data_IF_683151460694
#
_entry.id   IF_683151460694
#
_cell.length_a   1.000
_cell.length_b   1.000
_cell.length_c   1.000
_cell.angle_alpha   90.00
_cell.angle_beta   90.00
_cell.angle_gamma   90.00
#
_symmetry.space_group_name_H-M   'P 1'
#
loop_
_entity.id
_entity.type
_entity.pdbx_description
1 polymer ?
#
# COMPACT_ATOMS: atom_id res chain seq x y z
N UNK A 1 -9.99 32.13 -10.95
CA UNK A 1 -9.57 30.85 -9.74
C UNK A 1 -10.38 29.73 -9.77
N UNK A 2 -11.28 29.20 -10.02
CA UNK A 2 -12.21 28.25 -9.85
C UNK A 2 -11.98 27.29 -11.36
N UNK A 3 -12.27 28.27 -12.32
CA UNK A 3 -11.93 27.44 -13.64
C UNK A 3 -10.45 26.86 -13.60
N UNK A 4 -9.20 27.20 -13.07
CA UNK A 4 -7.90 26.78 -13.26
C UNK A 4 -8.23 25.22 -12.26
N UNK A 5 -8.47 25.39 -10.86
CA UNK A 5 -8.35 23.98 -10.18
C UNK A 5 -9.09 23.31 -11.23
N UNK A 6 -10.33 23.24 -11.53
CA UNK A 6 -11.07 22.30 -12.40
C UNK A 6 -10.35 21.50 -13.82
N UNK A 7 -9.70 22.53 -14.30
CA UNK A 7 -9.24 22.08 -15.16
C UNK A 7 -7.80 21.45 -15.11
N UNK A 8 -6.96 22.00 -13.85
CA UNK A 8 -5.89 20.58 -13.12
C UNK A 8 -6.37 19.60 -12.45
N UNK A 9 -7.55 19.37 -11.82
CA UNK A 9 -8.43 18.68 -11.55
C UNK A 9 -8.57 17.99 -12.39
N UNK A 10 -9.11 18.35 -13.52
CA UNK A 10 -9.54 17.42 -15.32
C UNK A 10 -8.30 16.66 -15.94
N UNK A 11 -7.35 17.70 -15.94
CA UNK A 11 -6.14 17.46 -16.00
C UNK A 11 -5.37 15.97 -15.37
N UNK A 12 -5.25 16.27 -14.02
CA UNK A 12 -4.43 14.77 -13.35
C UNK A 12 -5.82 13.88 -13.03
N UNK A 13 -6.68 14.22 -13.82
CA UNK A 13 -8.02 12.79 -13.67
C UNK A 13 -7.43 12.11 -15.04
N UNK A 14 -7.26 12.74 -16.49
CA UNK A 14 -6.68 12.17 -17.29
C UNK A 14 -5.33 12.12 -17.50
N UNK A 15 -4.72 12.28 -16.83
CA UNK A 15 -2.92 11.66 -16.08
C UNK A 15 -3.49 10.49 -15.75
N UNK A 16 -4.29 10.10 -14.67
CA UNK A 16 -4.44 8.65 -13.74
C UNK A 16 -4.59 7.72 -14.98
N UNK A 17 -5.84 8.21 -15.61
CA UNK A 17 -6.53 7.27 -16.92
C UNK A 17 -5.05 6.49 -17.67
N UNK A 18 -4.01 6.80 -17.71
CA UNK A 18 -3.24 6.50 -18.80
C UNK A 18 -2.04 5.37 -18.32
N UNK A 19 -1.52 5.64 -16.78
CA UNK A 19 -0.76 5.62 -16.56
C UNK A 19 -1.36 3.79 -15.18
N UNK A 20 -2.80 4.25 -14.73
CA UNK A 20 -3.18 3.05 -13.72
C UNK A 20 -3.85 1.87 -14.66
N UNK A 21 -3.91 0.93 -14.12
CA UNK A 21 -4.65 -0.59 -15.45
C UNK A 21 -6.14 -0.07 -14.98
N UNK A 22 -6.84 -0.33 -16.53
CA UNK A 22 -8.12 0.17 -16.59
C UNK A 22 -9.15 -0.75 -16.08
N UNK A 23 -10.38 -0.53 -16.05
CA UNK A 23 -11.60 -1.41 -15.79
C UNK A 23 -11.99 -2.60 -16.32
N UNK A 24 -11.90 -4.18 -15.70
CA UNK A 24 -11.71 -4.96 -16.35
C UNK A 24 -10.78 -5.71 -16.78
N UNK A 25 -9.34 -5.19 -16.82
CA UNK A 25 -8.03 -5.75 -16.77
C UNK A 25 -7.83 -7.07 -15.88
N UNK A 26 -7.77 -8.27 -16.34
CA UNK A 26 -7.93 -9.58 -15.43
C UNK A 26 -6.24 -9.82 -15.29
N UNK A 27 -6.11 -9.72 -13.84
CA UNK A 27 -4.51 -10.16 -13.40
C UNK A 27 -4.50 -11.61 -13.57
N UNK A 28 -3.70 -12.56 -13.70
CA UNK A 28 -2.98 -13.47 -13.46
C UNK A 28 -4.53 -14.62 -13.67
N UNK A 29 -5.28 -14.29 -14.47
CA UNK A 29 -6.03 -15.30 -15.06
C UNK A 29 -7.35 -15.11 -14.27
N UNK A 30 -7.55 -14.40 -12.71
CA UNK A 30 -8.40 -14.41 -11.65
C UNK A 30 -8.54 -13.25 -10.62
N UNK A 31 -7.96 -12.29 -11.12
CA UNK A 31 -8.36 -10.97 -10.10
C UNK A 31 -8.83 -10.22 -11.66
N UNK A 32 -9.88 -9.62 -11.48
CA UNK A 32 -10.50 -8.41 -12.26
C UNK A 32 -10.50 -7.08 -11.42
N UNK A 33 -9.70 -5.71 -12.10
CA UNK A 33 -9.68 -4.51 -11.78
C UNK A 33 -11.05 -3.65 -12.04
N UNK A 34 -11.55 -3.19 -10.71
CA UNK A 34 -12.96 -2.59 -10.31
C UNK A 34 -12.64 -1.50 -10.63
N UNK A 35 -11.48 -0.67 -9.80
CA UNK A 35 -11.57 0.91 -9.65
C UNK A 35 -9.98 1.20 -8.72
N UNK A 36 -9.60 2.71 -8.80
CA UNK A 36 -8.43 2.96 -8.31
C UNK A 36 -9.16 3.41 -6.71
N UNK A 37 -8.36 2.79 -5.44
CA UNK A 37 -8.41 3.51 -4.09
C UNK A 37 -7.29 3.87 -4.20
N UNK A 38 -5.98 4.38 -4.21
CA UNK A 38 -5.56 4.92 -4.07
C UNK A 38 -3.87 4.88 -4.86
N UNK A 39 -2.91 5.99 -5.08
CA UNK A 39 -1.82 6.20 -5.65
C UNK A 39 -0.74 6.42 -4.65
N UNK A 40 0.72 6.20 -4.35
CA UNK A 40 1.84 6.40 -3.91
C UNK A 40 3.13 6.90 -4.90
N UNK A 41 4.10 7.14 -4.12
CA UNK A 41 5.13 6.99 -4.79
C UNK A 41 5.70 6.19 -5.13
N UNK A 42 5.50 4.88 -4.69
CA UNK A 42 5.99 3.45 -5.06
C UNK A 42 4.65 2.48 -5.45
N UNK A 43 3.90 2.78 -5.78
CA UNK A 43 3.01 2.09 -6.60
C UNK A 43 1.44 2.71 -6.51
N UNK A 44 0.10 1.71 -7.09
CA UNK A 44 -1.01 1.69 -7.42
C UNK A 44 -1.79 0.57 -6.26
N UNK A 45 -3.00 1.40 -6.00
CA UNK A 45 -3.84 0.80 -5.12
C UNK A 45 -5.62 0.09 -6.12
N UNK A 46 -5.85 -0.61 -6.01
CA UNK A 46 -6.71 -1.33 -6.88
C UNK A 46 -8.03 -1.82 -5.76
N UNK A 47 -9.36 -1.70 -6.21
CA UNK A 47 -9.88 -2.62 -5.85
C UNK A 47 -10.47 -3.62 -6.93
N UNK A 48 -11.00 -5.01 -6.65
CA UNK A 48 -10.88 -6.04 -7.75
C UNK A 48 -11.36 -6.54 -7.09
N UNK A 49 -11.99 -7.89 -7.70
CA UNK A 49 -12.89 -9.15 -7.97
C UNK A 49 -12.12 -10.23 -7.72
N UNK A 50 -11.78 -11.33 -7.07
CA UNK A 50 -11.36 -12.27 -7.41
C UNK A 50 -12.56 -13.47 -8.01
N UNK A 51 -12.73 -13.35 -9.24
CA UNK A 51 -13.51 -14.52 -10.16
C UNK A 51 -13.39 -15.71 -9.37
N UNK A 52 -12.44 -16.38 -8.92
CA UNK A 52 -12.31 -18.23 -8.75
C UNK A 52 -13.20 -17.84 -7.08
N UNK A 53 -13.02 -16.96 -5.85
CA UNK A 53 -13.76 -17.51 -4.77
C UNK A 53 -14.99 -15.85 -4.95
N UNK A 54 -15.43 -15.22 -5.70
CA UNK A 54 -16.47 -14.23 -5.64
C UNK A 54 -16.59 -13.10 -4.74
N UNK A 55 -15.21 -12.86 -4.42
CA UNK A 55 -15.05 -11.89 -3.33
C UNK A 55 -14.17 -10.75 -3.48
N UNK A 56 -14.19 -9.42 -3.09
CA UNK A 56 -13.58 -8.16 -3.16
C UNK A 56 -12.34 -8.37 -2.43
N UNK A 57 -11.47 -7.88 -3.50
CA UNK A 57 -9.87 -7.84 -2.65
C UNK A 57 -9.31 -6.46 -3.04
N UNK A 58 -8.09 -6.50 -2.59
CA UNK A 58 -7.43 -4.81 -2.70
C UNK A 58 -6.48 -5.46 -3.47
N UNK A 59 -5.69 -5.03 -4.89
CA UNK A 59 -4.11 -5.23 -5.06
C UNK A 59 -3.67 -3.96 -5.45
N UNK A 60 -2.21 -4.37 -4.61
CA UNK A 60 -1.47 -3.15 -4.54
C UNK A 60 -0.51 -3.83 -5.87
N UNK A 61 -0.07 -2.80 -6.65
CA UNK A 61 1.17 -3.00 -7.94
C UNK A 61 2.21 -2.45 -7.36
N UNK A 62 3.58 -2.86 -7.95
CA UNK A 62 4.70 -1.79 -7.97
C UNK A 62 4.58 -1.37 -8.74
N UNK A 63 4.22 0.42 -8.50
CA UNK A 63 4.56 1.22 -9.60
C UNK A 63 5.46 2.49 -9.60
N UNK A 64 6.83 2.20 -9.12
CA UNK A 64 7.43 3.68 -8.77
C UNK A 64 7.35 4.34 -9.48
N UNK A 65 6.99 5.87 -8.85
CA UNK A 65 6.91 7.06 -10.16
C UNK A 65 7.97 7.69 -10.57
N UNK A 66 8.25 7.71 -11.70
CA UNK A 66 9.59 8.90 -12.20
C UNK A 66 10.77 7.49 -12.66
N UNK A 67 10.35 6.21 -12.74
CA UNK A 67 11.31 5.34 -13.10
C UNK A 67 10.19 4.63 -13.74
N UNK A 68 9.33 4.40 -14.05
CA UNK A 68 8.10 3.57 -15.06
C UNK A 68 7.37 4.16 -15.61
N UNK A 69 6.74 4.08 -16.79
CA UNK A 69 6.12 4.28 -17.34
C UNK A 69 4.88 3.23 -18.51
N UNK A 70 3.43 3.10 -18.48
CA UNK A 70 2.32 2.46 -18.88
C UNK A 70 2.02 3.19 -19.82
N UNK A 71 1.92 2.49 -21.02
CA UNK A 71 0.84 3.33 -21.79
C UNK A 71 -0.22 2.16 -22.21
N UNK A 72 -1.21 2.73 -21.77
CA UNK A 72 -2.75 1.43 -21.66
C UNK A 72 -3.48 1.64 -22.81
N UNK A 73 -3.01 2.54 -23.75
CA UNK A 73 -3.52 2.40 -25.26
C UNK A 73 -3.14 1.33 -26.10
N UNK A 74 -1.68 0.41 -25.65
CA UNK A 74 -1.01 -0.76 -25.69
C UNK A 74 -1.26 -1.78 -25.57
N UNK A 75 -0.36 -1.58 -24.19
CA UNK A 75 -0.88 -3.13 -23.17
C UNK A 75 -1.01 -2.66 -22.13
N UNK A 76 -1.03 -3.33 -20.96
CA UNK A 76 -0.73 -3.43 -19.79
C UNK A 76 1.03 -3.39 -19.05
N UNK A 77 1.30 -3.52 -19.95
CA UNK A 77 3.11 -3.64 -19.50
C UNK A 77 3.39 -2.45 -19.41
N UNK A 78 4.48 -2.56 -18.07
CA UNK A 78 5.40 -1.57 -16.82
C UNK A 78 6.57 -1.91 -17.84
N UNK A 79 6.71 -0.23 -18.15
CA UNK A 79 8.17 -0.05 -19.18
C UNK A 79 9.12 1.06 -18.27
N UNK A 80 10.43 0.36 -17.79
CA UNK A 80 11.74 1.46 -16.85
C UNK A 80 11.99 2.26 -18.03
N UNK A 81 11.58 3.61 -17.80
CA UNK A 81 12.07 4.66 -18.36
C UNK A 81 13.10 5.01 -18.84
N UNK A 82 14.46 4.64 -18.45
CA UNK A 82 15.75 5.21 -18.56
C UNK A 82 16.11 3.62 -18.08
N UNK A 83 17.38 2.92 -18.82
CA UNK A 83 18.30 1.82 -18.63
C UNK A 83 18.91 2.03 -17.50
N UNK A 84 19.29 2.51 -16.98
CA UNK A 84 20.47 2.84 -15.70
C UNK A 84 19.63 2.80 -14.08
N UNK A 85 18.35 2.75 -14.88
CA UNK A 85 16.87 2.58 -13.28
C UNK A 85 16.58 1.20 -13.34
N UNK A 86 17.01 0.38 -14.39
CA UNK A 86 16.72 -1.33 -14.55
C UNK A 86 16.75 -1.70 -13.01
N UNK A 87 18.17 -1.95 -13.16
CA UNK A 87 18.39 -2.47 -11.40
C UNK A 87 17.43 -2.30 -10.21
N UNK A 88 17.37 -1.05 -10.33
CA UNK A 88 17.00 -0.27 -8.89
C UNK A 88 15.40 -0.61 -8.78
N UNK A 89 14.53 -1.07 -10.18
CA UNK A 89 13.41 -1.27 -10.63
C UNK A 89 13.63 -2.44 -10.21
N UNK A 90 14.44 -3.21 -10.56
CA UNK A 90 14.32 -4.60 -10.23
C UNK A 90 14.52 -5.11 -8.62
N UNK A 91 15.24 -4.54 -7.80
CA UNK A 91 15.75 -4.79 -6.53
C UNK A 91 14.75 -4.26 -5.75
N UNK A 92 13.97 -3.33 -6.09
CA UNK A 92 12.64 -2.73 -5.66
C UNK A 92 11.63 -3.77 -6.00
N UNK A 93 11.45 -4.29 -6.91
CA UNK A 93 10.13 -5.10 -7.38
C UNK A 93 9.96 -6.83 -6.38
N UNK A 94 11.65 -7.40 -6.24
CA UNK A 94 11.83 -7.94 -4.99
C UNK A 94 11.70 -7.76 -3.95
N UNK A 95 12.08 -6.20 -3.57
CA UNK A 95 11.42 -5.97 -2.07
C UNK A 95 10.14 -6.42 -1.77
N UNK A 96 9.27 -5.92 -2.94
CA UNK A 96 7.78 -5.45 -2.85
C UNK A 96 7.05 -6.89 -2.62
N UNK A 97 7.66 -7.83 -3.48
CA UNK A 97 7.55 -9.36 -2.97
C UNK A 97 7.77 -9.73 -1.90
N UNK A 98 9.14 -9.81 -1.59
CA UNK A 98 9.18 -9.78 0.21
C UNK A 98 8.74 -9.72 1.13
N UNK A 99 8.11 -8.48 0.74
CA UNK A 99 7.67 -7.66 1.96
C UNK A 99 6.13 -8.72 2.03
N UNK A 100 5.28 -8.88 0.86
CA UNK A 100 3.76 -9.49 0.79
C UNK A 100 4.17 -10.96 1.44
N UNK A 101 5.22 -11.38 1.98
CA UNK A 101 5.95 -13.00 2.03
C UNK A 101 5.67 -12.69 4.15
N UNK A 102 6.19 -11.71 4.14
CA UNK A 102 6.76 -11.42 5.29
C UNK A 102 5.39 -11.11 5.84
N UNK A 103 4.18 -10.54 5.44
CA UNK A 103 2.84 -9.74 5.78
C UNK A 103 2.10 -10.84 6.07
N UNK A 104 2.32 -11.77 4.83
CA UNK A 104 1.31 -12.90 5.07
C UNK A 104 1.96 -14.13 5.93
N UNK A 105 3.07 -13.91 7.05
CA UNK A 105 2.92 -14.91 8.06
C UNK A 105 1.68 -14.42 9.41
N UNK A 106 1.70 -13.00 9.45
CA UNK A 106 0.80 -12.26 9.65
C UNK A 106 -0.78 -12.47 9.62
N UNK A 107 -1.41 -13.29 8.87
CA UNK A 107 -3.02 -13.50 8.57
C UNK A 107 -3.29 -13.92 9.10
N UNK A 108 -2.81 -14.37 10.90
CA UNK A 108 -3.85 -15.02 11.91
C UNK A 108 -4.07 -13.53 12.55
N UNK A 109 -3.22 -12.25 12.39
CA UNK A 109 -3.55 -11.02 13.52
C UNK A 109 -4.48 -10.44 13.02
N UNK A 110 -5.45 -9.99 13.99
CA UNK A 110 -6.90 -9.58 13.94
C UNK A 110 -6.51 -7.98 13.18
N UNK A 111 -5.25 -7.38 14.26
CA UNK A 111 -4.88 -5.97 13.69
C UNK A 111 -4.01 -5.49 12.31
N UNK A 112 -3.82 -6.89 11.58
CA UNK A 112 -2.83 -6.66 10.24
C UNK A 112 -3.63 -6.92 9.41
N UNK A 113 -3.96 -6.25 8.16
CA UNK A 113 -4.36 -6.43 6.47
C UNK A 113 -3.64 -8.00 5.89
N UNK A 114 -4.70 -8.71 6.03
CA UNK A 114 -4.41 -10.00 5.17
C UNK A 114 -3.69 -9.92 3.70
N UNK A 115 -2.43 -10.71 3.51
CA UNK A 115 -1.95 -10.91 2.24
C UNK A 115 -2.85 -12.10 1.63
N UNK A 116 -3.62 -12.31 0.84
CA UNK A 116 -4.19 -13.28 0.52
C UNK A 116 -3.60 -14.40 -1.23
N UNK A 117 -2.67 -13.30 -1.64
CA UNK A 117 -1.85 -13.67 -3.25
C UNK A 117 -0.84 -12.88 -3.42
N UNK A 118 0.35 -13.14 -4.31
CA UNK A 118 1.66 -12.25 -4.54
C UNK A 118 1.55 -12.78 -5.86
N UNK A 119 2.32 -11.96 -7.04
CA UNK A 119 3.08 -12.66 -8.07
C UNK A 119 3.19 -11.80 -9.01
N UNK A 120 4.19 -11.86 -9.98
CA UNK A 120 4.67 -11.39 -11.14
C UNK A 120 3.87 -10.94 -12.56
N UNK A 121 3.44 -10.02 -13.12
CA UNK A 121 2.73 -9.87 -14.68
C UNK A 121 3.20 -8.57 -15.11
N UNK A 122 3.00 -7.99 -16.52
CA UNK A 122 3.05 -6.96 -16.87
C UNK A 122 4.27 -6.55 -16.79
N UNK A 123 5.51 -6.97 -16.10
CA UNK A 123 6.87 -6.42 -16.12
C UNK A 123 6.93 -5.76 -14.79
N UNK A 124 5.84 -6.00 -13.70
CA UNK A 124 5.51 -5.79 -12.44
C UNK A 124 5.44 -6.79 -11.98
N UNK A 125 5.39 -6.14 -10.42
CA UNK A 125 4.44 -7.16 -9.37
C UNK A 125 3.24 -6.93 -8.74
N UNK A 126 2.73 -7.67 -8.11
CA UNK A 126 1.23 -7.26 -7.64
C UNK A 126 1.21 -8.05 -6.33
N UNK A 127 0.47 -7.43 -5.25
CA UNK A 127 0.28 -7.84 -3.80
C UNK A 127 -1.34 -7.89 -3.81
N UNK A 128 -2.50 -9.27 -3.47
CA UNK A 128 -3.56 -9.17 -3.68
C UNK A 128 -3.79 -9.32 -2.02
N UNK A 129 -4.61 -8.50 -1.60
CA UNK A 129 -5.18 -8.51 0.20
C UNK A 129 -6.33 -8.28 0.68
N UNK A 130 -7.20 -8.55 1.16
CA UNK A 130 -8.26 -8.91 1.70
C UNK A 130 -8.81 -7.10 1.64
N UNK A 131 -10.11 -7.04 0.81
CA UNK A 131 -10.56 -5.54 0.74
C UNK A 131 -11.02 -4.95 2.33
N UNK A 132 -10.61 -4.16 2.39
CA UNK A 132 -11.00 -3.34 4.21
C UNK A 132 -12.48 -2.09 3.67
N UNK A 133 -13.23 -2.58 3.80
CA UNK A 133 -14.84 -2.03 4.03
C UNK A 133 -14.84 -1.29 4.97
N UNK A 134 -13.90 0.54 4.87
CA UNK A 134 -13.86 1.23 5.66
C UNK A 134 -13.49 2.37 5.25
N UNK A 135 -12.81 3.31 6.22
CA UNK A 135 -12.13 4.97 6.01
C UNK A 135 -11.14 4.55 7.04
N UNK A 136 -9.98 5.68 6.65
CA UNK A 136 -8.27 5.66 7.26
C UNK A 136 -8.97 6.78 8.74
N UNK A 137 -8.31 6.07 9.74
CA UNK A 137 -8.19 6.86 10.63
C UNK A 137 -7.92 8.10 10.49
N UNK A 138 -7.27 8.43 9.43
CA UNK A 138 -6.95 9.94 9.50
C UNK A 138 -8.34 10.99 8.62
N UNK A 139 -9.16 10.26 7.87
CA UNK A 139 -10.44 10.36 7.73
C UNK A 139 -11.54 11.08 8.46
N UNK A 140 -11.17 9.47 9.08
CA UNK A 140 -12.48 10.11 10.56
C UNK A 140 -11.63 10.75 11.40
N UNK A 141 -10.63 11.23 12.01
CA UNK A 141 -10.38 12.39 12.64
C UNK A 141 -10.51 13.57 11.98
N UNK A 142 -11.12 13.68 10.60
CA UNK A 142 -10.58 14.79 9.74
C UNK A 142 -12.27 15.41 10.30
N UNK A 143 -13.31 13.80 10.00
CA UNK A 143 -14.64 14.36 9.82
C UNK A 143 -15.18 14.34 11.75
N UNK A 144 -15.00 13.97 12.50
CA UNK A 144 -15.14 14.01 13.64
C UNK A 144 -14.63 14.26 14.73
N UNK A 145 -13.43 15.10 14.14
CA UNK A 145 -12.11 15.15 15.61
C UNK A 145 -11.69 14.49 16.49
N UNK A 146 -11.13 15.14 17.74
CA UNK A 146 -9.96 14.52 18.10
C UNK A 146 -10.59 13.58 19.01
N UNK A 147 -10.10 11.81 18.79
CA UNK A 147 -10.83 11.19 20.24
C UNK A 147 -9.84 11.26 21.28
N UNK A 148 -10.71 10.91 22.66
CA UNK A 148 -10.46 10.90 23.83
C UNK A 148 -9.44 9.60 23.93
N UNK A 149 -8.32 9.56 25.00
CA UNK A 149 -7.68 8.70 25.44
C UNK A 149 -7.72 7.64 25.56
N UNK A 150 -9.37 7.50 25.88
CA UNK A 150 -9.84 6.13 26.22
C UNK A 150 -10.74 5.42 24.80
N UNK A 151 -11.48 6.33 24.17
CA UNK A 151 -11.68 5.58 22.68
C UNK A 151 -10.40 5.45 22.03
N UNK A 152 -9.04 6.20 21.94
CA UNK A 152 -8.42 5.72 20.99
C UNK A 152 -7.20 4.49 21.41
N UNK A 153 -6.97 3.97 23.02
CA UNK A 153 -6.70 2.97 23.25
C UNK A 153 -7.59 1.31 22.99
N UNK A 154 -9.11 1.89 23.34
CA UNK A 154 -10.09 0.23 22.87
C UNK A 154 -9.66 0.85 21.61
N UNK A 155 -10.03 1.60 20.51
CA UNK A 155 -9.86 1.35 18.97
C UNK A 155 -8.31 1.02 18.82
N UNK A 156 -7.15 1.51 19.05
CA UNK A 156 -5.64 0.29 19.31
C UNK A 156 -5.36 -0.85 19.63
N UNK A 157 -5.73 -1.27 20.36
CA UNK A 157 -5.89 -2.59 21.32
C UNK A 157 -5.52 -3.60 20.42
N UNK A 158 -6.42 -3.59 19.00
CA UNK A 158 -5.98 -5.40 18.32
C UNK A 158 -4.97 -5.04 17.23
N UNK A 159 -3.99 -3.52 16.99
CA UNK A 159 -3.18 -3.53 16.08
C UNK A 159 -2.64 -2.99 16.84
N UNK A 160 -2.18 -2.93 18.59
CA UNK A 160 -0.77 -2.72 19.30
C UNK A 160 -0.59 -4.58 19.46
N UNK A 161 -1.80 -5.27 19.81
CA UNK A 161 -2.00 -7.12 20.34
C UNK A 161 -0.63 -7.48 18.87
N UNK A 162 -1.27 -7.22 17.28
CA UNK A 162 -0.91 -7.59 16.71
C UNK A 162 0.47 -7.22 16.29
N UNK A 163 0.79 -5.77 16.66
CA UNK A 163 2.49 -5.44 16.71
C UNK A 163 3.26 -5.30 17.27
N UNK A 164 3.03 -6.14 18.85
CA UNK A 164 3.99 -7.02 19.50
C UNK A 164 4.45 -8.51 19.09
N UNK A 165 3.32 -9.18 18.32
CA UNK A 165 3.54 -10.55 17.69
C UNK A 165 4.61 -10.21 16.37
N UNK A 166 4.36 -9.18 15.70
CA UNK A 166 5.49 -8.53 14.51
C UNK A 166 6.51 -8.11 15.30
N UNK A 167 6.75 -7.88 16.64
CA UNK A 167 7.97 -7.34 17.13
C UNK A 167 8.95 -8.73 18.09
N UNK A 168 8.00 -9.14 18.17
CA UNK A 168 8.50 -10.42 18.81
C UNK A 168 9.35 -11.54 17.28
N UNK A 169 8.69 -11.37 16.17
CA UNK A 169 9.70 -11.92 15.21
C UNK A 169 10.66 -10.84 14.26
N UNK A 170 10.82 -10.04 15.39
CA UNK A 170 11.88 -9.08 14.65
C UNK A 170 11.99 -8.10 13.65
N UNK A 171 10.84 -7.70 13.11
CA UNK A 171 9.99 -7.24 12.22
C UNK A 171 9.82 -5.52 13.06
N UNK A 172 10.12 -4.30 12.51
CA UNK A 172 9.29 -3.11 12.92
C UNK A 172 8.87 -2.61 11.96
N UNK A 173 7.32 -2.26 12.27
CA UNK A 173 6.66 -1.36 10.78
C UNK A 173 7.32 -0.38 9.49
N UNK A 174 7.86 1.10 10.69
CA UNK A 174 8.29 1.74 10.48
C UNK A 174 7.32 3.31 9.73
N UNK A 175 6.47 2.94 9.29
CA UNK A 175 5.79 3.91 8.96
C UNK A 175 3.95 3.81 9.28
N UNK A 176 3.52 3.38 10.70
CA UNK A 176 2.66 3.47 11.71
C UNK A 176 2.11 5.12 11.71
N UNK A 177 1.20 5.27 10.77
CA UNK A 177 0.45 6.77 10.72
C UNK A 177 -1.22 6.45 10.65
N UNK A 178 -2.23 7.40 10.85
CA UNK A 178 -3.68 7.64 10.67
C UNK A 178 -3.66 7.16 9.29
N UNK A 179 -3.09 7.16 8.53
CA UNK A 179 -2.92 7.23 6.68
C UNK A 179 -3.50 5.51 6.48
N UNK A 180 -2.65 4.67 7.82
CA UNK A 180 -2.00 3.33 7.89
C UNK A 180 -3.18 1.92 8.44
N UNK A 181 -3.82 3.11 9.00
CA UNK A 181 -4.62 2.53 9.72
C UNK A 181 -6.58 2.49 9.16
N UNK A 182 -6.76 1.24 8.97
CA UNK A 182 -8.52 1.39 8.83
C UNK A 182 -9.20 1.11 9.20
N UNK A 183 -10.12 1.68 9.99
CA UNK A 183 -11.59 1.77 10.69
C UNK A 183 -12.56 0.51 9.85
N UNK A 184 -12.83 -0.40 9.46
CA UNK A 184 -13.40 -0.94 9.32
C UNK A 184 -15.70 -0.86 9.31
N UNK A 185 -16.22 -0.79 8.57
CA UNK A 185 -17.51 -0.60 9.23
C UNK A 185 -18.32 -2.00 9.81
N UNK A 186 -17.44 -2.86 10.21
CA UNK A 186 -17.86 -4.22 10.82
C UNK A 186 -17.17 -3.81 12.35
N UNK A 187 -17.09 -2.76 12.38
CA UNK A 187 -15.90 -2.22 14.34
C UNK A 187 -14.46 -2.33 13.96
N UNK A 188 -13.76 -3.44 13.25
CA UNK A 188 -12.80 -3.94 13.11
C UNK A 188 -11.60 -2.69 12.70
N UNK A 189 -10.50 -2.99 13.20
CA UNK A 189 -9.44 -1.96 12.95
C UNK A 189 -7.94 -2.75 11.92
N UNK A 190 -7.54 -2.65 11.65
CA UNK A 190 -6.25 -2.99 10.92
C UNK A 190 -5.14 -2.14 10.54
N UNK A 191 -3.94 -2.31 10.73
CA UNK A 191 -2.94 -2.04 10.21
C UNK A 191 -2.70 -2.09 8.86
N UNK A 192 -2.21 -1.27 7.85
CA UNK A 192 -1.79 -1.50 7.07
C UNK A 192 -0.52 -1.44 6.12
N UNK A 193 -0.09 -1.25 4.83
CA UNK A 193 1.02 -0.78 4.22
C UNK A 193 2.81 -1.47 5.13
N UNK A 194 2.80 -2.30 4.95
CA UNK A 194 4.16 -2.73 5.58
C UNK A 194 5.72 -2.80 5.02
N UNK A 195 5.48 -1.61 3.76
CA UNK A 195 6.41 -1.41 2.77
C UNK A 195 7.87 -0.73 3.40
N UNK A 196 7.79 -0.09 4.89
CA UNK A 196 8.89 0.23 4.83
C UNK A 196 9.21 -1.04 6.37
N UNK A 197 8.40 -1.55 6.81
CA UNK A 197 9.25 -2.71 7.38
C UNK A 197 10.11 -3.74 7.34
N UNK A 198 10.97 -3.64 8.32
CA UNK A 198 12.71 -4.35 8.15
C UNK A 198 12.71 -4.97 9.17
N UNK A 199 13.77 -5.89 9.62
CA UNK A 199 14.66 -6.71 9.87
C UNK A 199 14.62 -6.05 11.28
N UNK A 200 15.26 -6.08 12.58
CA UNK A 200 15.79 -5.48 13.48
C UNK A 200 17.20 -5.60 13.09
N UNK A 201 17.69 -6.48 12.91
CA UNK A 201 19.08 -6.88 12.26
C UNK A 201 19.85 -5.75 10.88
N UNK A 202 19.32 -5.63 10.23
CA UNK A 202 19.51 -4.77 8.83
C UNK A 202 20.41 -3.49 8.76
N UNK A 203 20.83 -3.09 10.62
CA UNK A 203 21.42 -1.84 10.56
C UNK A 203 22.65 -1.60 10.25
N UNK A 204 22.97 -2.30 9.07
CA UNK A 204 24.30 -2.01 8.53
C UNK A 204 24.27 -1.46 7.01
N UNK A 205 23.26 -2.25 6.24
CA UNK A 205 22.96 -1.52 4.77
C UNK A 205 22.68 0.11 4.62
N UNK A 206 23.08 1.20 4.06
CA UNK A 206 22.80 1.81 3.62
C UNK A 206 20.93 2.25 2.48
N UNK A 207 20.10 2.28 3.49
CA UNK A 207 18.94 2.25 2.97
C UNK A 207 18.57 2.89 1.83
N UNK A 208 18.41 2.70 0.14
CA UNK A 208 18.20 3.64 -0.66
C UNK A 208 16.87 4.47 -0.56
N UNK A 209 15.88 3.81 0.75
CA UNK A 209 15.11 4.95 0.89
C UNK A 209 14.87 5.17 2.39
N UNK A 210 14.71 6.37 2.64
CA UNK A 210 14.69 6.60 4.19
C UNK A 210 12.85 7.22 3.83
N UNK A 211 12.19 6.20 4.34
CA UNK A 211 10.77 7.00 4.51
C UNK A 211 10.63 7.49 5.57
N UNK A 212 10.24 8.44 5.43
CA UNK A 212 9.83 9.11 6.70
C UNK A 212 8.94 9.74 6.78
N UNK A 213 7.58 10.20 7.57
CA UNK A 213 6.38 10.46 7.24
C UNK A 213 6.42 11.72 8.47
N UNK A 214 6.45 13.01 7.89
CA UNK A 214 6.93 14.16 9.25
C UNK A 214 5.89 13.89 10.01
N UNK A 215 6.01 14.21 11.02
CA UNK A 215 5.00 14.32 12.25
C UNK A 215 4.90 13.11 12.76
N UNK A 216 5.16 11.59 12.54
CA UNK A 216 4.39 10.72 12.55
C UNK A 216 5.84 9.83 12.93
N UNK A 217 7.33 9.48 12.09
CA UNK A 217 8.39 8.92 12.41
C UNK A 217 9.43 9.74 13.96
N UNK A 218 9.65 8.38 14.36
CA UNK A 218 10.49 9.00 15.39
C UNK A 218 11.67 9.62 14.98
N UNK A 219 12.65 10.48 16.57
CA UNK A 219 13.64 10.99 15.85
C UNK A 219 14.56 9.91 15.26
N UNK A 220 15.24 8.87 16.29
CA UNK A 220 16.02 8.22 15.99
C UNK A 220 16.06 7.67 13.93
N UNK A 221 14.84 7.50 13.29
CA UNK A 221 14.66 7.19 12.08
C UNK A 221 14.97 8.40 11.29
N UNK A 222 15.32 9.72 12.16
CA UNK A 222 15.89 10.86 11.40
C UNK A 222 17.68 10.87 10.73
N UNK A 223 18.22 9.67 11.92
CA UNK A 223 19.50 9.68 12.16
C UNK A 223 19.62 8.21 11.45
N UNK A 224 18.84 7.62 10.88
CA UNK A 224 19.58 6.17 10.08
C UNK A 224 20.10 6.32 8.48
#
# INVERSE_FOLDING_TARGET
>A
KKSTRREEERRKMEERDYHSLQKGTKLNGRYIIEDVLGEGGFGITYAGRDELLGVKVAVKEYYPQGIVVRNNSVDDVVTVTYAKQKDVFNKGKTKFLEEARVIAKFNDQEGIVNVTDFFEANNTAYIVMEYLDGITLKEYIAENGVLSPEDILELMAPVLESLDEVHKQGLIHRDISPDNIMLLKNGKVKLMDFGAARDYTDFGEKSLSIVLKPGYAPEEQYRS
#
